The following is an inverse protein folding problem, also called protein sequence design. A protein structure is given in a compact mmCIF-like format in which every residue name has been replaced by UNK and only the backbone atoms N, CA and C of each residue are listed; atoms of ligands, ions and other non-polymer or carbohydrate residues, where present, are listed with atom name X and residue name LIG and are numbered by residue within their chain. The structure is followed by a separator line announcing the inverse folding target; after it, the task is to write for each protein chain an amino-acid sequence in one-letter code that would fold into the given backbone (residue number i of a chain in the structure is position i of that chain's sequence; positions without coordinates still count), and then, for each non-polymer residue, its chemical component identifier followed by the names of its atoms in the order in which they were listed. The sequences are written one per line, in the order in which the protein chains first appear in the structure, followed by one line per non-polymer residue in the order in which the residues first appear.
data_IF_123473896421
#
_entry.id   IF_123473896421
#
_cell.length_a   1.000
_cell.length_b   1.000
_cell.length_c   1.000
_cell.angle_alpha   90.00
_cell.angle_beta   90.00
_cell.angle_gamma   90.00
#
_symmetry.space_group_name_H-M   'P 1'
#
loop_
_entity.id
_entity.type
_entity.pdbx_description
1 polymer ?
#
# COMPACT_ATOMS: atom_id res chain seq x y z
N UNK A 1 -13.67 0.74 -9.03
CA UNK A 1 -13.79 1.76 -7.53
C UNK A 1 -12.17 1.74 -6.74
N UNK A 2 -12.48 3.04 -6.11
CA UNK A 2 -11.00 3.40 -5.89
C UNK A 2 -11.31 2.84 -4.49
N UNK A 3 -10.85 2.01 -4.21
CA UNK A 3 -10.97 2.12 -2.39
C UNK A 3 -9.70 1.41 -1.50
N UNK A 4 -9.63 1.91 -0.23
CA UNK A 4 -7.69 1.25 -0.19
C UNK A 4 -8.43 0.25 1.00
N UNK A 5 -8.08 -1.03 0.99
CA UNK A 5 -8.58 -2.25 2.13
C UNK A 5 -8.23 -2.12 3.49
N UNK A 6 -7.31 -1.41 3.72
CA UNK A 6 -6.84 -1.39 5.02
C UNK A 6 -6.06 0.15 4.98
N UNK A 7 -6.73 0.17 6.09
CA UNK A 7 -5.71 1.67 6.83
C UNK A 7 -5.48 1.15 8.32
N UNK A 8 -4.02 1.67 8.22
CA UNK A 8 -3.55 1.13 9.72
C UNK A 8 -3.26 2.78 10.12
N UNK A 9 -3.38 2.98 11.13
CA UNK A 9 -2.93 4.78 11.52
C UNK A 9 -2.10 4.57 13.12
N UNK A 10 -1.19 5.28 13.35
CA UNK A 10 -0.06 5.15 14.45
C UNK A 10 0.54 6.46 14.79
N UNK A 11 0.49 7.25 15.52
CA UNK A 11 0.69 8.53 15.89
C UNK A 11 0.64 9.41 14.64
N UNK A 12 -0.77 9.39 14.31
CA UNK A 12 -1.41 10.11 13.62
C UNK A 12 -1.00 9.65 11.81
N UNK A 13 -0.61 9.09 11.64
CA UNK A 13 0.36 8.74 10.36
C UNK A 13 -0.56 7.29 9.73
N UNK A 14 -1.09 7.70 8.74
CA UNK A 14 -1.50 6.62 7.92
C UNK A 14 -1.22 6.07 7.07
N UNK A 15 -1.23 4.29 7.26
CA UNK A 15 -0.61 3.72 6.38
C UNK A 15 -1.51 2.66 5.94
N UNK A 16 -1.33 3.11 3.84
CA UNK A 16 -2.62 1.89 3.01
C UNK A 16 -2.10 0.68 2.94
N UNK A 17 -3.13 -0.15 3.00
CA UNK A 17 -2.84 -1.29 2.81
C UNK A 17 -3.47 -1.94 1.55
N UNK A 18 -2.95 -2.65 0.57
CA UNK A 18 -4.05 -2.89 -0.64
C UNK A 18 -3.81 -4.73 -0.61
N UNK A 19 -4.63 -5.03 -0.69
CA UNK A 19 -4.77 -6.91 -0.89
C UNK A 19 -4.77 -7.44 -2.21
N UNK A 20 -3.85 -7.85 -2.77
CA UNK A 20 -4.07 -8.72 -4.11
C UNK A 20 -3.67 -10.05 -4.38
N UNK A 21 -4.75 -10.54 -5.28
CA UNK A 21 -4.95 -12.51 -4.78
C UNK A 21 -3.60 -12.82 -6.17
N UNK A 22 -3.11 -11.97 -6.43
CA UNK A 22 -2.27 -11.83 -7.87
C UNK A 22 -0.39 -12.23 -7.45
N UNK A 23 0.10 -12.45 -7.89
CA UNK A 23 1.37 -12.37 -7.82
C UNK A 23 2.17 -11.18 -8.66
N UNK A 24 1.19 -10.80 -9.06
CA UNK A 24 2.06 -9.99 -10.55
C UNK A 24 1.27 -8.61 -10.21
N UNK A 25 2.28 -7.99 -9.27
CA UNK A 25 2.08 -6.62 -8.55
C UNK A 25 2.59 -5.57 -9.32
N UNK A 26 2.18 -4.25 -9.30
CA UNK A 26 2.55 -2.96 -10.22
C UNK A 26 2.17 -2.33 -9.83
N UNK A 27 2.56 -0.60 -10.19
CA UNK A 27 2.44 0.57 -9.63
C UNK A 27 1.27 0.93 -9.54
N UNK A 28 0.15 0.75 -10.88
CA UNK A 28 -1.52 0.30 -10.96
C UNK A 28 -1.65 0.18 -9.35
N UNK A 29 -1.71 -0.47 -8.42
CA UNK A 29 -1.80 -1.43 -7.84
C UNK A 29 -1.67 -0.50 -6.38
N UNK A 30 -0.58 0.43 -6.39
CA UNK A 30 -0.54 1.37 -5.35
C UNK A 30 -1.08 2.79 -5.83
N UNK A 31 -1.76 3.13 -7.19
CA UNK A 31 -2.15 4.51 -7.33
C UNK A 31 -2.94 4.97 -6.25
N UNK A 32 -4.20 3.78 -5.57
CA UNK A 32 -4.94 4.59 -5.01
C UNK A 32 -4.23 5.26 -3.56
N UNK A 33 -3.05 4.73 -3.73
CA UNK A 33 -2.73 5.65 -1.76
C UNK A 33 -2.95 7.30 -2.32
N UNK A 34 -2.57 7.74 -3.77
CA UNK A 34 -2.18 8.77 -4.29
C UNK A 34 -3.84 9.72 -3.16
N UNK A 35 -4.81 8.84 -3.23
CA UNK A 35 -5.75 9.87 -3.15
C UNK A 35 -5.32 10.32 -1.41
N UNK A 36 -4.70 10.35 -0.26
CA UNK A 36 -4.40 9.95 0.75
C UNK A 36 -3.78 11.49 0.81
N UNK A 37 -2.94 11.39 -0.03
CA UNK A 37 -1.82 12.46 -0.17
C UNK A 37 -2.63 13.69 -0.50
N UNK A 38 -3.90 13.89 -0.87
CA UNK A 38 -4.78 14.97 -1.44
C UNK A 38 -5.27 15.68 -0.06
N UNK A 39 -5.48 15.20 0.83
CA UNK A 39 -6.24 15.24 1.94
C UNK A 39 -5.45 16.42 3.26
N UNK A 40 -6.15 17.37 3.41
CA UNK A 40 -5.43 18.36 4.26
C UNK A 40 -4.73 17.48 5.74
N UNK A 41 -4.45 17.88 6.57
CA UNK A 41 -4.14 17.29 7.64
C UNK A 41 -3.39 15.87 7.87
N UNK A 42 -3.52 15.38 6.92
CA UNK A 42 -3.53 13.92 6.52
C UNK A 42 -1.71 13.78 6.82
N UNK A 43 -1.27 12.88 7.18
CA UNK A 43 0.45 12.64 7.12
C UNK A 43 0.28 10.89 6.75
N UNK A 44 0.73 10.98 5.50
CA UNK A 44 0.66 9.28 4.60
C UNK A 44 2.18 9.15 4.82
N UNK A 45 2.08 7.52 5.63
CA UNK A 45 3.09 6.77 5.98
C UNK A 45 3.83 5.30 4.68
N UNK A 46 4.33 4.81 4.97
CA UNK A 46 4.39 3.95 3.92
C UNK A 46 3.49 3.34 3.20
N UNK A 47 3.34 2.19 2.37
CA UNK A 47 1.97 1.80 1.75
C UNK A 47 2.69 0.51 1.31
N UNK A 48 1.32 -0.32 1.55
CA UNK A 48 2.22 -2.04 0.95
C UNK A 48 0.81 -2.51 -0.16
N UNK A 49 1.12 -3.37 -0.56
CA UNK A 49 0.61 -4.14 -1.55
C UNK A 49 1.00 -5.77 -1.15
N UNK A 50 0.20 -6.97 0.07
CA UNK A 50 -0.09 -7.55 0.17
C UNK A 50 -0.04 -9.03 -1.28
N UNK A 51 0.46 -9.66 -1.42
CA UNK A 51 0.01 -10.34 -2.83
C UNK A 51 0.71 -11.82 -2.26
N UNK A 52 0.78 -12.43 -3.60
CA UNK A 52 1.28 -13.70 -3.88
C UNK A 52 2.74 -13.47 -4.39
N UNK A 53 3.09 -12.67 -5.05
CA UNK A 53 4.43 -12.37 -5.22
C UNK A 53 5.31 -12.75 -4.22
N UNK A 54 6.89 -13.14 -4.43
CA UNK A 54 7.66 -13.68 -3.59
C UNK A 54 9.10 -13.08 -3.30
N UNK A 55 8.91 -11.70 -3.73
CA UNK A 55 10.02 -10.89 -3.12
C UNK A 55 9.34 -9.43 -2.35
N UNK A 56 10.22 -9.63 -1.31
CA UNK A 56 9.48 -8.20 -0.69
C UNK A 56 10.38 -6.84 -2.02
N UNK A 57 9.55 -5.98 -2.51
CA UNK A 57 9.93 -4.84 -3.19
C UNK A 57 9.94 -3.39 -3.18
N UNK A 58 10.44 -2.05 -3.69
CA UNK A 58 9.50 -1.44 -3.49
C UNK A 58 9.18 -0.83 -4.73
N UNK A 59 8.00 -0.43 -4.79
CA UNK A 59 7.57 -0.27 -6.13
C UNK A 59 7.25 1.04 -6.65
N UNK A 60 7.27 1.77 -5.67
CA UNK A 60 7.66 3.37 -6.07
C UNK A 60 7.92 4.26 -4.28
N UNK A 61 8.79 4.76 -4.13
CA UNK A 61 9.35 5.67 -3.14
C UNK A 61 9.13 4.72 -1.79
N UNK A 62 8.07 4.97 -1.12
CA UNK A 62 8.23 3.95 0.39
C UNK A 62 7.12 3.14 -0.13
N UNK A 63 6.27 3.03 -1.17
CA UNK A 63 5.04 1.70 -1.20
C UNK A 63 5.68 0.58 -1.66
N UNK A 64 5.63 -0.46 -0.94
CA UNK A 64 6.27 -1.66 -1.51
C UNK A 64 5.40 -3.10 -1.15
N UNK A 65 6.03 -3.98 -2.22
CA UNK A 65 5.10 -5.41 -2.04
C UNK A 65 5.37 -6.09 -0.75
N UNK A 66 4.72 -6.54 0.00
CA UNK A 66 4.72 -7.67 1.26
C UNK A 66 4.45 -8.86 0.45
N UNK A 67 5.03 -9.98 0.45
CA UNK A 67 4.91 -11.04 0.02
C UNK A 67 3.48 -12.06 1.25
N UNK A 68 2.53 -12.45 0.75
CA UNK A 68 2.06 -13.01 1.89
C UNK A 68 2.57 -13.62 2.59
N UNK A 69 3.50 -14.34 2.70
CA UNK A 69 4.70 -15.50 3.26
C UNK A 69 5.47 -14.13 4.55
N UNK A 70 5.75 -13.35 4.23
CA UNK A 70 6.21 -12.28 5.39
C UNK A 70 5.43 -11.92 6.17
N UNK A 71 3.88 -12.12 6.62
CA UNK A 71 2.86 -11.98 7.80
C UNK A 71 2.82 -13.21 8.73
#
# INVERSE_FOLDING_TARGET
MNEIDLLIEESGILYPIEIKKHADPIIKDINIFDILDKIPGIQRGSGGVVCLYDNLVTLRGNDRVIPVSYL
#
